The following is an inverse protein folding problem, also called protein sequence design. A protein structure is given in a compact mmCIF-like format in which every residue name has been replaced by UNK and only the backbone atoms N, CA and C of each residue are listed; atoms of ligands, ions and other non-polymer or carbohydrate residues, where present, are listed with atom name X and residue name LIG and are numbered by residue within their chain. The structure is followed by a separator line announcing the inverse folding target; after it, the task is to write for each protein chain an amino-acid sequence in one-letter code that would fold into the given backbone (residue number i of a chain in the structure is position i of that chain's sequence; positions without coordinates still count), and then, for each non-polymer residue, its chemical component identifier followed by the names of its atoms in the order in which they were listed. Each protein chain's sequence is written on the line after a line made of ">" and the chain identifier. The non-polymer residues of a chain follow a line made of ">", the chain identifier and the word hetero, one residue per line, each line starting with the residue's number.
data_IF_025128859405
#
_entry.id   IF_025128859405
#
_cell.length_a   1.000
_cell.length_b   1.000
_cell.length_c   1.000
_cell.angle_alpha   90.00
_cell.angle_beta   90.00
_cell.angle_gamma   90.00
#
_symmetry.space_group_name_H-M   'P 1'
#
loop_
_entity.id
_entity.type
_entity.pdbx_description
1 polymer ?
#
# COMPACT_ATOMS: atom_id res chain seq x y z
N UNK A 1 3.27 19.75 27.52
CA UNK A 1 3.58 18.83 26.72
C UNK A 1 2.03 18.58 26.39
N UNK A 2 1.76 19.12 25.26
CA UNK A 2 0.45 18.93 24.27
C UNK A 2 0.81 17.51 24.07
N UNK A 3 0.03 16.46 24.62
CA UNK A 3 -0.25 14.90 24.32
C UNK A 3 -1.86 14.75 23.87
N UNK A 4 -2.14 15.32 22.65
CA UNK A 4 -2.89 15.46 21.91
C UNK A 4 -3.36 14.34 21.41
N UNK A 5 -3.99 13.01 22.62
CA UNK A 5 -4.61 12.14 22.09
C UNK A 5 -5.12 12.03 20.58
N UNK A 6 -4.70 11.64 19.90
CA UNK A 6 -5.53 11.45 18.06
C UNK A 6 -6.78 10.41 18.28
N UNK A 7 -7.77 10.92 19.12
CA UNK A 7 -9.13 10.14 19.19
C UNK A 7 -10.01 10.22 18.34
N UNK A 8 -8.80 10.11 16.84
CA UNK A 8 -9.79 9.73 15.51
C UNK A 8 -10.44 8.17 15.50
N UNK A 9 -11.12 8.02 16.29
CA UNK A 9 -12.28 6.58 15.97
C UNK A 9 -12.53 6.57 14.52
N UNK A 10 -11.22 5.48 14.10
CA UNK A 10 -11.88 5.22 12.71
C UNK A 10 -13.23 4.69 13.29
N UNK A 11 -14.49 5.09 12.87
CA UNK A 11 -15.62 4.73 13.17
C UNK A 11 -16.27 3.71 12.56
N UNK A 12 -15.67 3.15 11.84
CA UNK A 12 -15.53 1.83 11.16
C UNK A 12 -14.13 1.25 10.62
N UNK A 13 -13.75 0.40 11.73
CA UNK A 13 -12.40 -1.00 11.24
C UNK A 13 -13.38 -1.56 10.05
N UNK A 14 -13.44 -1.47 8.78
CA UNK A 14 -13.91 -2.41 7.88
C UNK A 14 -12.44 -3.25 7.64
N UNK A 15 -13.01 -4.60 7.89
CA UNK A 15 -11.80 -5.71 6.44
C UNK A 15 -12.04 -4.84 5.95
N UNK A 16 -10.94 -4.29 4.67
CA UNK A 16 -11.25 -3.80 3.47
C UNK A 16 -11.59 -5.16 2.73
N UNK A 17 -12.44 -5.49 2.11
CA UNK A 17 -13.05 -6.54 1.09
C UNK A 17 -11.31 -6.55 0.28
N UNK A 18 -10.54 -7.59 0.11
CA UNK A 18 -9.15 -7.52 -0.39
C UNK A 18 -9.67 -8.41 -2.04
N UNK A 19 -9.71 -6.70 -2.62
CA UNK A 19 -10.31 -7.13 -4.29
C UNK A 19 -9.60 -8.23 -5.28
N UNK A 20 -9.92 -8.65 -5.99
CA UNK A 20 -9.14 -9.69 -7.11
C UNK A 20 -8.13 -8.33 -7.78
N UNK A 21 -6.90 -9.32 -7.68
CA UNK A 21 -5.75 -8.44 -8.38
C UNK A 21 -6.17 -8.11 -9.35
N UNK A 22 -5.55 -6.88 -10.54
CA UNK A 22 -6.46 -6.84 -11.73
C UNK A 22 -4.83 -6.95 -12.38
N UNK A 23 -4.99 -7.74 -13.79
CA UNK A 23 -4.09 -7.69 -14.61
C UNK A 23 -2.91 -6.11 -15.05
N UNK A 24 -3.41 -5.19 -14.53
CA UNK A 24 -2.91 -3.69 -14.70
C UNK A 24 -1.74 -3.74 -13.31
N UNK A 25 -2.18 -4.86 -12.43
CA UNK A 25 -1.37 -4.24 -10.95
C UNK A 25 -0.14 -5.06 -11.41
N UNK A 26 -0.11 -6.47 -11.96
CA UNK A 26 0.87 -6.84 -12.55
C UNK A 26 1.66 -6.33 -13.06
N UNK A 27 1.53 -5.45 -14.30
CA UNK A 27 2.01 -4.36 -14.90
C UNK A 27 3.26 -3.41 -13.97
N UNK A 28 2.08 -2.45 -12.81
CA UNK A 28 2.74 -1.82 -12.11
C UNK A 28 4.51 -2.67 -11.11
N UNK A 29 3.74 -3.83 -10.80
CA UNK A 29 4.77 -4.96 -10.16
C UNK A 29 5.95 -5.07 -11.31
N UNK A 30 6.09 -5.45 -12.52
CA UNK A 30 6.83 -5.64 -13.51
C UNK A 30 7.72 -4.46 -13.76
N UNK A 31 6.68 -3.06 -13.72
CA UNK A 31 8.03 -2.40 -13.64
C UNK A 31 8.41 -1.70 -13.08
N UNK A 32 8.16 -1.83 -11.45
CA UNK A 32 9.30 -1.60 -10.14
C UNK A 32 9.95 -2.50 -10.31
N UNK A 33 9.96 -4.19 -10.39
CA UNK A 33 10.73 -5.19 -9.72
C UNK A 33 11.07 -6.40 -11.03
N UNK A 34 11.38 -5.51 -12.42
CA UNK A 34 11.43 -6.38 -13.73
C UNK A 34 10.23 -7.27 -13.86
N UNK A 35 10.95 -7.50 -15.27
CA UNK A 35 9.53 -8.60 -16.28
C UNK A 35 8.90 -9.57 -15.44
N UNK A 36 9.63 -10.48 -15.07
CA UNK A 36 9.08 -11.80 -14.43
C UNK A 36 8.63 -11.68 -12.74
N UNK A 37 8.80 -10.54 -12.46
CA UNK A 37 8.13 -10.07 -10.64
C UNK A 37 7.11 -10.87 -10.66
N UNK A 38 6.60 -10.81 -9.38
CA UNK A 38 5.75 -12.24 -8.74
C UNK A 38 5.07 -11.36 -7.34
N UNK A 39 3.90 -11.51 -6.59
CA UNK A 39 3.60 -10.83 -5.50
C UNK A 39 4.31 -12.13 -5.01
N UNK A 40 4.33 -11.33 -3.66
CA UNK A 40 5.33 -12.59 -2.54
C UNK A 40 4.04 -13.62 -2.01
N UNK A 41 2.98 -12.74 -2.30
CA UNK A 41 2.04 -13.80 -1.67
C UNK A 41 0.49 -12.84 -1.95
N UNK A 42 -0.56 -14.01 -2.39
CA UNK A 42 -1.98 -13.59 -2.54
C UNK A 42 -2.09 -11.88 -1.77
N UNK A 43 -1.84 -11.69 -0.39
CA UNK A 43 -2.08 -10.50 0.19
C UNK A 43 -1.25 -9.48 -0.02
N UNK A 44 -0.04 -9.64 -0.47
CA UNK A 44 0.41 -8.63 -0.96
C UNK A 44 -0.17 -7.80 -1.85
N UNK A 45 -0.37 -8.67 -3.03
CA UNK A 45 -1.52 -8.20 -4.44
C UNK A 45 -2.48 -7.92 -4.15
N UNK A 46 -3.31 -8.63 -3.05
CA UNK A 46 -4.90 -7.68 -2.82
C UNK A 46 -4.32 -6.64 -1.90
N UNK A 47 -3.80 -6.11 -0.80
CA UNK A 47 -2.96 -4.93 -0.21
C UNK A 47 -3.15 -3.98 -1.39
N UNK A 48 -2.19 -4.02 -2.64
CA UNK A 48 -1.61 -3.15 -3.69
C UNK A 48 -3.02 -3.08 -4.48
N UNK A 49 -3.81 -3.57 -4.78
CA UNK A 49 -5.41 -3.51 -5.55
C UNK A 49 -6.20 -2.82 -4.80
N UNK A 50 -6.15 -3.42 -3.67
CA UNK A 50 -7.03 -2.50 -2.81
C UNK A 50 -6.88 -1.26 -2.53
N UNK A 51 -5.51 -0.67 -2.27
CA UNK A 51 -5.15 0.78 -2.21
C UNK A 51 -5.30 1.48 -3.02
N UNK A 52 -4.75 1.26 -4.48
CA UNK A 52 -4.91 1.92 -6.03
C UNK A 52 -6.17 1.61 -6.11
N UNK A 53 -7.25 0.91 -5.87
CA UNK A 53 -8.65 0.95 -6.60
C UNK A 53 -9.67 1.96 -5.49
N UNK A 54 -9.18 2.28 -4.05
CA UNK A 54 -10.29 3.52 -3.56
C UNK A 54 -9.31 4.54 -2.86
N UNK A 55 -9.12 5.22 -3.87
CA UNK A 55 -8.77 6.38 -3.25
C UNK A 55 -9.04 7.51 -2.65
N UNK A 56 -8.75 8.27 -1.30
CA UNK A 56 -9.30 8.59 -0.26
C UNK A 56 -9.27 8.29 0.82
N UNK A 57 -9.06 6.99 0.95
CA UNK A 57 -9.59 5.83 1.64
C UNK A 57 -7.86 5.52 3.17
N UNK A 58 -8.12 5.65 4.08
CA UNK A 58 -7.09 4.91 4.63
C UNK A 58 -6.74 3.72 5.09
N UNK A 59 -5.18 3.00 5.31
CA UNK A 59 -5.23 2.29 5.10
C UNK A 59 -4.45 1.21 6.46
N UNK A 60 -4.62 0.46 7.13
CA UNK A 60 -3.52 -0.42 7.73
C UNK A 60 -3.25 -2.22 6.94
N UNK A 61 -2.17 -2.11 7.04
CA UNK A 61 -2.07 -3.35 6.43
C UNK A 61 -0.15 -4.13 6.86
N UNK A 62 -1.36 -5.35 7.70
CA UNK A 62 -0.56 -6.22 8.88
C UNK A 62 -0.36 -7.54 7.63
N UNK A 63 1.42 -7.59 8.00
CA UNK A 63 1.68 -8.37 6.74
C UNK A 63 3.01 -8.63 8.09
N UNK A 64 3.68 -9.80 7.95
CA UNK A 64 4.50 -10.32 8.63
C UNK A 64 6.14 -9.67 7.92
N UNK A 65 7.28 -9.69 8.65
CA UNK A 65 8.31 -8.72 8.60
C UNK A 65 9.14 -10.09 7.06
N UNK A 66 9.38 -9.10 6.27
CA UNK A 66 9.84 -9.90 4.70
C UNK A 66 8.62 -10.00 4.05
N UNK A 67 7.59 -9.59 4.10
CA UNK A 67 5.85 -9.90 3.75
C UNK A 67 6.03 -8.94 2.41
N UNK A 68 6.80 -8.16 2.49
CA UNK A 68 6.84 -7.14 0.89
C UNK A 68 6.36 -6.16 0.98
N UNK A 69 5.58 -5.52 2.20
CA UNK A 69 5.03 -4.13 2.60
C UNK A 69 5.95 -3.37 1.84
N UNK A 70 7.23 -3.61 2.07
CA UNK A 70 7.58 -1.94 1.33
C UNK A 70 7.16 -1.93 -0.31
N UNK A 71 6.97 -3.02 -1.14
CA UNK A 71 6.72 -2.98 -2.35
C UNK A 71 5.20 -2.63 -2.64
N UNK A 72 4.03 -2.37 -1.68
CA UNK A 72 2.98 -1.95 -1.58
C UNK A 72 2.80 -0.52 -1.57
N UNK A 73 3.76 -0.19 -0.87
CA UNK A 73 3.91 1.32 -0.85
C UNK A 73 4.30 2.10 -1.74
N UNK A 74 5.35 1.42 -2.60
CA UNK A 74 6.49 1.91 -3.65
C UNK A 74 5.45 1.34 -4.70
N UNK A 75 4.76 0.30 -5.03
CA UNK A 75 3.52 0.33 -6.44
C UNK A 75 2.53 1.51 -6.37
N UNK A 76 1.95 1.59 -5.07
CA UNK A 76 1.15 2.60 -4.83
C UNK A 76 1.48 4.05 -4.88
N UNK A 77 2.81 4.37 -4.69
CA UNK A 77 3.47 5.93 -4.91
C UNK A 77 3.63 5.99 -6.87
N UNK A 78 4.20 4.64 -6.79
CA UNK A 78 4.19 4.41 -8.39
C UNK A 78 3.13 4.83 -9.31
N UNK A 79 1.94 4.13 -8.78
CA UNK A 79 0.70 4.76 -9.66
C UNK A 79 0.32 5.99 -9.36
N UNK A 80 0.17 6.63 -8.24
CA UNK A 80 -0.34 7.64 -7.93
C UNK A 80 0.83 9.10 -8.85
N UNK A 81 2.44 8.24 -8.82
CA UNK A 81 3.10 9.15 -9.97
C UNK A 81 2.28 9.06 -10.91
N UNK A 82 2.03 8.08 -11.79
CA UNK A 82 1.41 8.11 -13.38
C UNK A 82 0.34 8.71 -13.32
N UNK A 83 0.07 9.47 -12.06
CA UNK A 83 -1.32 10.32 -11.79
C UNK A 83 -1.41 11.53 -11.90
N UNK A 84 0.15 12.29 -11.74
CA UNK A 84 0.84 13.22 -11.11
C UNK A 84 0.48 13.91 -9.78
N UNK A 85 0.52 12.71 -9.15
CA UNK A 85 0.81 12.98 -7.17
C UNK A 85 1.51 12.77 -6.91
N UNK A 86 1.83 13.10 -6.16
CA UNK A 86 3.35 12.77 -4.99
C UNK A 86 2.75 12.12 -3.74
N UNK A 87 3.63 11.07 -3.43
CA UNK A 87 3.61 10.61 -2.42
C UNK A 87 4.80 10.56 -1.30
N UNK A 88 4.39 11.01 0.24
CA UNK A 88 4.82 11.15 1.26
C UNK A 88 5.24 9.93 1.64
N UNK A 89 6.53 9.28 2.15
CA UNK A 89 7.17 8.07 3.23
C UNK A 89 7.40 9.15 4.23
N UNK A 90 6.67 8.41 5.67
CA UNK A 90 7.09 9.31 6.70
C UNK A 90 7.54 8.06 7.42
N UNK A 91 8.56 8.25 7.91
CA UNK A 91 9.39 7.33 8.50
C UNK A 91 10.03 7.27 9.65
N UNK A 92 10.16 7.00 11.29
CA UNK A 92 10.47 7.30 12.56
C UNK A 92 11.80 7.52 12.73
N UNK A 93 12.90 6.69 11.79
CA UNK A 93 13.80 6.17 11.85
C UNK A 93 14.95 6.42 10.29
N UNK A 94 16.03 7.09 9.99
CA UNK A 94 16.88 7.45 9.33
C UNK A 94 17.27 5.68 8.37
N UNK A 95 17.35 4.64 9.17
CA UNK A 95 17.83 3.11 8.78
C UNK A 95 16.90 2.52 8.76
N UNK A 96 15.70 2.63 8.78
CA UNK A 96 14.66 1.64 8.14
C UNK A 96 14.76 0.93 6.90
#
# INVERSE_FOLDING_TARGET
>A
TIIREVTEIYTEVSNADLLPVAPATFTLLRHLRGGNAKFRGPYQGAAVQTVISNPGYSYLVVLPTGGGKSDILFLSALYERQNGRITLLVLPFVAL
#
